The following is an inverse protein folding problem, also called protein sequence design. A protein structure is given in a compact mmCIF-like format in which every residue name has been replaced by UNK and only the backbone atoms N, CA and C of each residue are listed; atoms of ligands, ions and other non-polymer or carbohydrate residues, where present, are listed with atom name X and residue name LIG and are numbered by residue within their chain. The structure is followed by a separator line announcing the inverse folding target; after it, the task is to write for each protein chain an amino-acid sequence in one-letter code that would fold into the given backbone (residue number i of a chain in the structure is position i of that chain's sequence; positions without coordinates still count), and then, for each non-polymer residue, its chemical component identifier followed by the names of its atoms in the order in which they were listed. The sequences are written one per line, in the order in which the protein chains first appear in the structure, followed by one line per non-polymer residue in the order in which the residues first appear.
data_IF_238449611672
#
_entry.id   IF_238449611672
#
_cell.length_a   1.000
_cell.length_b   1.000
_cell.length_c   1.000
_cell.angle_alpha   90.00
_cell.angle_beta   90.00
_cell.angle_gamma   90.00
#
_symmetry.space_group_name_H-M   'P 1'
#
loop_
_entity.id
_entity.type
_entity.pdbx_description
1 polymer ?
#
# COMPACT_ATOMS: atom_id res chain seq x y z
N UNK A 1 -3.14 2.72 12.16
CA UNK A 1 -3.06 3.87 11.64
C UNK A 1 -2.10 4.81 10.88
N UNK A 2 -1.18 5.17 12.08
CA UNK A 2 -0.14 5.92 11.47
C UNK A 2 0.72 5.16 10.35
N UNK A 3 0.80 4.17 9.98
CA UNK A 3 1.59 3.26 9.35
C UNK A 3 1.06 3.79 7.81
N UNK A 4 -0.53 3.73 7.79
CA UNK A 4 -1.30 3.99 6.58
C UNK A 4 -1.33 5.57 5.82
N UNK A 5 -0.42 6.12 7.36
CA UNK A 5 -0.14 7.79 6.40
C UNK A 5 0.47 7.72 5.77
N UNK A 6 1.73 6.85 6.73
CA UNK A 6 2.92 6.85 5.51
C UNK A 6 3.19 6.85 4.36
N UNK A 7 2.06 5.63 4.55
CA UNK A 7 2.07 4.48 3.27
C UNK A 7 1.67 5.46 2.29
N UNK A 8 0.75 6.23 2.58
CA UNK A 8 0.01 6.88 1.79
C UNK A 8 0.55 8.25 1.11
N UNK A 9 1.37 8.74 1.96
CA UNK A 9 1.99 9.96 2.18
C UNK A 9 0.73 10.58 2.20
N UNK A 10 -0.32 11.15 3.40
CA UNK A 10 -1.67 11.70 3.54
C UNK A 10 -1.48 11.65 5.10
N UNK A 11 -2.43 12.85 5.51
CA UNK A 11 -2.66 12.64 6.83
C UNK A 11 -3.64 12.54 7.20
N UNK A 12 -3.77 12.73 8.65
CA UNK A 12 -4.91 11.57 9.12
C UNK A 12 -6.45 12.22 8.64
N UNK A 13 -6.47 13.81 8.58
CA UNK A 13 -7.79 14.34 8.07
C UNK A 13 -8.03 14.09 6.46
N UNK A 14 -7.57 13.57 5.96
CA UNK A 14 -7.66 12.96 4.54
C UNK A 14 -8.44 12.06 4.42
N UNK A 15 -8.93 10.73 5.57
CA UNK A 15 -9.89 10.14 5.84
C UNK A 15 -10.45 10.71 7.13
N UNK A 16 -10.87 11.01 7.76
CA UNK A 16 -11.13 11.44 8.95
C UNK A 16 -11.83 13.07 9.17
N UNK A 17 -13.15 13.42 9.42
CA UNK A 17 -13.27 14.95 9.50
C UNK A 17 -12.70 15.15 10.68
N UNK A 18 -12.40 16.13 10.29
CA UNK A 18 -11.43 17.62 11.61
C UNK A 18 -12.94 18.02 11.96
N UNK A 19 -12.56 18.24 13.63
CA UNK A 19 -14.04 19.02 14.02
C UNK A 19 -13.46 20.41 14.39
N UNK A 20 -13.46 21.79 13.88
CA UNK A 20 -13.21 22.94 14.37
C UNK A 20 -13.45 23.07 15.41
N UNK A 21 -14.55 22.78 16.19
CA UNK A 21 -15.24 23.46 17.09
C UNK A 21 -14.10 22.71 18.46
N UNK A 22 -13.51 21.59 17.99
CA UNK A 22 -13.10 21.21 19.41
C UNK A 22 -11.48 21.27 19.00
N UNK A 23 -10.46 21.73 19.71
CA UNK A 23 -9.09 21.69 19.56
C UNK A 23 -8.61 20.69 20.42
N UNK A 24 -7.40 20.46 20.17
CA UNK A 24 -6.54 19.25 21.03
C UNK A 24 -5.67 20.55 21.94
N UNK A 25 -5.69 19.87 23.13
CA UNK A 25 -4.29 20.88 23.66
C UNK A 25 -3.08 22.12 22.92
N UNK A 26 -2.95 21.11 21.50
CA UNK A 26 -1.54 21.70 21.23
C UNK A 26 -2.85 22.67 20.08
N UNK A 27 -3.50 22.54 20.13
CA UNK A 27 -3.98 23.78 19.18
C UNK A 27 -4.86 23.38 17.75
N UNK A 28 -4.68 21.92 17.76
CA UNK A 28 -5.26 21.33 16.52
C UNK A 28 -6.61 20.62 16.21
N UNK A 29 -7.03 20.68 15.31
CA UNK A 29 -8.62 20.35 15.42
C UNK A 29 -8.56 19.02 15.79
N UNK A 30 -9.56 18.55 16.53
CA UNK A 30 -9.44 17.27 16.98
C UNK A 30 -10.57 16.36 15.85
N UNK A 31 -10.04 15.46 15.67
CA UNK A 31 -10.58 14.51 14.16
C UNK A 31 -11.61 13.42 15.22
N UNK A 32 -12.81 13.66 14.39
CA UNK A 32 -14.16 12.85 14.41
C UNK A 32 -13.89 11.50 13.61
N UNK A 33 -13.33 10.39 14.58
CA UNK A 33 -12.80 9.08 13.57
C UNK A 33 -14.15 8.15 13.76
N UNK A 34 -15.76 8.80 14.07
CA UNK A 34 -16.69 8.37 14.03
C UNK A 34 -17.30 8.33 12.49
N UNK A 35 -17.03 9.50 11.70
CA UNK A 35 -18.01 10.47 10.83
C UNK A 35 -17.11 9.56 9.48
N UNK A 36 -18.46 8.97 8.78
CA UNK A 36 -17.85 8.47 7.77
C UNK A 36 -18.43 8.93 6.60
N UNK A 37 -18.75 10.05 6.48
CA UNK A 37 -18.60 11.05 4.89
C UNK A 37 -17.63 11.42 4.46
N UNK A 38 -16.49 11.38 4.47
CA UNK A 38 -15.33 11.23 4.12
C UNK A 38 -15.17 10.25 2.79
N UNK A 39 -15.35 10.15 1.35
CA UNK A 39 -15.21 9.43 0.93
C UNK A 39 -13.83 8.57 1.19
N UNK A 40 -12.76 8.91 1.56
CA UNK A 40 -11.28 8.42 1.27
C UNK A 40 -11.56 7.71 2.30
N UNK A 41 -12.40 7.89 3.23
CA UNK A 41 -12.64 6.77 4.33
C UNK A 41 -13.04 5.03 3.87
N UNK A 42 -14.04 5.43 3.44
CA UNK A 42 -15.08 4.36 2.37
C UNK A 42 -13.47 3.49 1.89
N UNK A 43 -12.96 4.34 0.64
CA UNK A 43 -11.96 3.67 -0.31
C UNK A 43 -10.74 3.05 0.80
N UNK A 44 -10.10 3.51 1.60
CA UNK A 44 -9.68 2.74 2.58
C UNK A 44 -9.80 1.73 3.14
N UNK A 45 -11.12 1.60 3.51
CA UNK A 45 -11.89 0.19 3.71
C UNK A 45 -11.76 -0.72 2.69
N UNK A 46 -12.35 -0.68 1.22
CA UNK A 46 -12.08 -1.32 0.22
C UNK A 46 -10.61 -1.95 0.29
N UNK A 47 -9.74 -0.54 0.30
CA UNK A 47 -8.60 -1.03 -0.01
C UNK A 47 -7.98 -2.29 0.98
N UNK A 48 -8.18 -2.01 2.21
CA UNK A 48 -7.85 -2.87 3.47
C UNK A 48 -8.39 -3.79 3.20
N UNK A 49 -9.78 -4.09 2.81
CA UNK A 49 -10.06 -5.62 2.41
C UNK A 49 -9.22 -5.91 1.51
N UNK A 50 -9.02 -5.48 0.35
CA UNK A 50 -8.60 -6.06 -0.60
C UNK A 50 -7.12 -6.76 0.04
N UNK A 51 -5.85 -5.65 0.35
CA UNK A 51 -4.73 -6.28 1.08
C UNK A 51 -5.05 -7.06 2.36
N UNK A 52 -6.30 -7.45 2.82
CA UNK A 52 -6.13 -9.15 3.49
C UNK A 52 -6.52 -10.11 3.15
N UNK A 53 -7.20 -10.18 1.87
CA UNK A 53 -7.55 -10.99 0.95
C UNK A 53 -6.31 -11.54 0.19
N UNK A 54 -5.51 -10.47 -0.20
CA UNK A 54 -4.05 -10.75 -1.05
C UNK A 54 -3.26 -11.71 -0.05
N UNK A 55 -3.33 -11.11 0.85
CA UNK A 55 -2.06 -11.92 2.41
C UNK A 55 -2.87 -13.11 2.42
N UNK A 56 -4.63 -13.45 3.08
CA UNK A 56 -4.69 -14.65 3.61
C UNK A 56 -4.84 -15.55 2.68
N UNK A 57 -5.37 -15.21 1.30
CA UNK A 57 -5.72 -16.08 0.05
C UNK A 57 -4.44 -16.68 -0.56
N UNK A 58 -3.74 -15.76 -0.97
CA UNK A 58 -2.37 -15.74 -2.25
C UNK A 58 -1.27 -15.81 -1.16
N UNK A 59 -0.63 -14.37 -0.42
CA UNK A 59 0.74 -14.54 -0.35
C UNK A 59 1.20 -15.70 0.71
N UNK A 60 0.12 -15.72 1.99
CA UNK A 60 0.41 -16.82 2.66
C UNK A 60 0.49 -18.41 2.25
N UNK A 61 0.24 -18.38 0.75
CA UNK A 61 0.46 -19.86 -0.07
C UNK A 61 1.37 -20.11 -0.61
N UNK A 62 2.05 -18.76 -0.89
CA UNK A 62 3.12 -18.75 -1.40
C UNK A 62 4.23 -19.23 -0.75
N UNK A 63 5.32 -20.58 -1.18
CA UNK A 63 6.06 -20.33 -0.31
C UNK A 63 7.72 -19.69 -0.35
N UNK A 64 7.83 -19.42 0.56
CA UNK A 64 9.07 -17.96 0.84
C UNK A 64 9.17 -16.89 0.77
N UNK A 65 7.44 -16.17 0.62
CA UNK A 65 7.42 -15.22 0.61
C UNK A 65 7.62 -14.19 1.39
N UNK A 66 7.67 -14.47 2.45
CA UNK A 66 8.37 -13.76 3.61
C UNK A 66 7.16 -12.94 4.43
N UNK A 67 6.66 -11.80 3.66
CA UNK A 67 6.34 -10.84 4.56
C UNK A 67 5.38 -10.17 3.07
N UNK A 68 3.93 -10.14 4.44
CA UNK A 68 2.56 -9.55 4.13
C UNK A 68 2.65 -8.39 3.17
N UNK A 69 1.86 -8.47 2.48
CA UNK A 69 1.55 -7.24 1.52
C UNK A 69 0.88 -6.03 2.62
N UNK A 70 1.43 -4.92 2.19
CA UNK A 70 0.70 -3.51 3.37
C UNK A 70 0.64 -2.11 2.16
N UNK A 71 0.09 -1.46 2.82
CA UNK A 71 -0.18 -0.67 1.80
C UNK A 71 0.87 0.16 1.57
N UNK A 72 1.96 -0.15 2.10
CA UNK A 72 3.17 0.84 1.65
C UNK A 72 3.82 -0.26 0.73
N UNK A 73 3.32 -1.40 0.30
CA UNK A 73 3.60 -1.99 -0.68
C UNK A 73 3.59 -1.57 -2.15
N UNK A 74 2.53 -1.26 -2.14
CA UNK A 74 1.60 -0.63 -3.76
C UNK A 74 2.26 1.00 -3.75
N UNK A 75 1.74 2.06 -2.43
CA UNK A 75 1.71 2.94 -2.72
C UNK A 75 3.15 3.81 -2.49
N UNK A 76 3.61 3.30 -1.58
CA UNK A 76 5.15 3.62 -1.21
C UNK A 76 5.42 4.97 -0.95
N UNK A 77 4.22 5.61 -0.24
CA UNK A 77 4.14 7.15 0.17
C UNK A 77 3.41 8.39 -0.47
N UNK A 78 2.84 7.61 -1.54
CA UNK A 78 1.93 8.29 -2.54
C UNK A 78 0.55 8.21 -2.58
N UNK A 79 -0.30 8.83 -2.66
CA UNK A 79 -1.84 8.66 -2.71
C UNK A 79 -2.01 7.54 -3.56
N UNK A 80 -1.26 7.80 -4.76
CA UNK A 80 -1.51 7.24 -6.25
C UNK A 80 0.01 6.11 -6.67
N UNK A 81 -0.57 4.89 -6.36
CA UNK A 81 0.57 4.41 -7.00
C UNK A 81 0.96 4.58 -7.83
N UNK A 82 2.52 4.75 -8.49
CA UNK A 82 3.11 4.38 -9.33
C UNK A 82 3.40 3.31 -9.80
N UNK A 83 3.00 3.56 -11.77
CA UNK A 83 2.95 2.13 -12.15
C UNK A 83 4.97 1.89 -12.28
N UNK A 84 4.82 0.70 -12.63
CA UNK A 84 6.34 0.25 -12.64
C UNK A 84 7.18 0.60 -13.92
N UNK A 85 7.98 1.38 -13.76
CA UNK A 85 8.37 1.66 -14.93
C UNK A 85 9.60 0.98 -15.35
N UNK A 86 9.72 0.25 -16.53
CA UNK A 86 10.86 -0.85 -16.93
C UNK A 86 11.66 0.33 -17.37
N UNK A 87 13.06 0.04 -16.86
CA UNK A 87 14.33 0.27 -17.41
C UNK A 87 14.48 0.02 -19.21
N UNK A 88 15.08 0.95 -19.58
CA UNK A 88 15.28 1.00 -21.26
C UNK A 88 16.79 -0.45 -21.49
N UNK A 89 16.49 -0.94 -22.26
CA UNK A 89 17.26 -2.26 -22.05
C UNK A 89 18.46 -1.88 -21.93
N UNK A 90 18.90 -0.89 -22.83
CA UNK A 90 20.64 -0.86 -22.72
C UNK A 90 21.32 -0.45 -21.26
N UNK A 91 19.56 -0.21 -20.32
CA UNK A 91 20.40 0.02 -19.04
C UNK A 91 20.06 -1.08 -18.00
N UNK A 92 19.22 -2.10 -18.60
CA UNK A 92 19.32 -3.41 -18.00
C UNK A 92 20.66 -3.96 -17.37
N UNK A 93 20.82 -4.59 -16.05
CA UNK A 93 22.01 -5.48 -16.04
C UNK A 93 22.03 -6.73 -17.26
N UNK A 94 23.35 -7.18 -17.67
CA UNK A 94 23.08 -8.08 -18.53
C UNK A 94 22.82 -9.47 -17.83
N UNK A 95 21.49 -9.56 -17.27
CA UNK A 95 20.89 -10.26 -16.97
C UNK A 95 20.87 -11.77 -17.81
N UNK A 96 21.71 -13.08 -17.57
CA UNK A 96 21.67 -14.28 -18.29
C UNK A 96 20.03 -14.44 -18.14
N UNK A 97 18.91 -14.32 -18.72
CA UNK A 97 17.72 -15.35 -18.43
C UNK A 97 17.96 -16.39 -19.32
N UNK A 98 17.78 -17.52 -18.19
CA UNK A 98 18.07 -18.85 -18.59
C UNK A 98 16.52 -19.29 -19.08
N UNK A 99 15.98 -19.85 -20.04
CA UNK A 99 14.84 -19.69 -20.27
C UNK A 99 14.30 -20.65 -19.17
N UNK A 100 12.83 -20.80 -19.16
CA UNK A 100 12.38 -21.48 -18.28
C UNK A 100 12.04 -22.83 -18.49
N UNK A 101 11.60 -22.78 -20.21
CA UNK A 101 11.61 -24.15 -20.61
C UNK A 101 12.84 -25.03 -20.23
N UNK A 102 14.25 -24.31 -20.13
CA UNK A 102 14.84 -25.29 -20.06
C UNK A 102 15.90 -25.99 -18.91
N UNK A 103 15.69 -25.06 -18.11
CA UNK A 103 15.98 -25.25 -17.17
C UNK A 103 15.62 -25.50 -16.08
N UNK A 104 15.10 -26.19 -16.79
CA UNK A 104 15.15 -26.17 -16.32
C UNK A 104 14.66 -26.04 -15.27
N UNK A 105 14.83 -25.91 -14.95
CA UNK A 105 14.43 -25.68 -13.43
C UNK A 105 14.61 -24.88 -12.71
N UNK A 106 14.35 -24.27 -13.06
CA UNK A 106 14.39 -23.18 -12.88
C UNK A 106 14.18 -22.91 -11.89
N UNK A 107 14.34 -23.29 -12.03
CA UNK A 107 14.07 -22.27 -10.87
C UNK A 107 12.96 -22.16 -10.81
N UNK A 108 12.65 -22.83 -10.76
CA UNK A 108 11.76 -21.88 -10.80
C UNK A 108 11.75 -22.20 -10.68
#
# INVERSE_FOLDING_TARGET
MQQWSYSLGVRCDSCHVADADKLDPDGRPRLNFADDSKRMKGTARIMYTMTEEININHIAKVEGSGMPVTCGTCHRGQISPEPFAMQPADRQPAVQVTPIGEEGPQPK
#
